data_IF_497298182848
#
_entry.id   IF_497298182848
#
_cell.length_a   1.000
_cell.length_b   1.000
_cell.length_c   1.000
_cell.angle_alpha   90.00
_cell.angle_beta   90.00
_cell.angle_gamma   90.00
#
_symmetry.space_group_name_H-M   'P 1'
#
loop_
_entity.id
_entity.type
_entity.pdbx_description
1 polymer ?
#
# COMPACT_ATOMS: atom_id res chain seq x y z
N UNK A 1 63.54 -26.72 7.77
CA UNK A 1 62.37 -26.43 6.62
C UNK A 1 61.06 -25.81 7.86
N UNK A 2 60.85 -24.35 7.66
CA UNK A 2 60.08 -23.33 8.12
C UNK A 2 59.00 -23.03 6.69
N UNK A 3 57.51 -23.84 7.23
CA UNK A 3 56.41 -23.38 6.71
C UNK A 3 55.89 -22.44 6.67
N UNK A 4 56.26 -20.73 5.88
CA UNK A 4 55.72 -19.71 6.13
C UNK A 4 53.92 -19.66 5.72
N UNK A 5 53.12 -20.15 6.53
CA UNK A 5 51.58 -19.82 6.47
C UNK A 5 51.65 -18.32 5.75
N UNK A 6 51.24 -18.95 4.53
CA UNK A 6 50.73 -16.97 3.74
C UNK A 6 49.27 -16.90 4.51
N UNK A 7 49.56 -15.96 5.01
CA UNK A 7 47.84 -15.19 5.41
C UNK A 7 47.69 -14.99 4.22
N UNK A 8 46.38 -15.54 3.46
CA UNK A 8 45.53 -14.88 2.44
C UNK A 8 44.98 -13.69 3.18
N UNK A 9 45.48 -12.80 2.97
CA UNK A 9 44.43 -11.36 2.64
C UNK A 9 43.31 -11.35 1.97
N UNK A 10 42.28 -11.69 2.67
CA UNK A 10 41.06 -12.01 2.07
C UNK A 10 40.80 -10.46 1.60
N UNK A 11 40.99 -9.77 0.48
CA UNK A 11 40.67 -8.54 -0.58
C UNK A 11 38.79 -8.16 -0.48
N UNK A 12 38.91 -7.86 0.97
CA UNK A 12 37.43 -7.31 1.41
C UNK A 12 37.56 -5.95 0.51
N UNK A 13 36.75 -5.90 0.08
CA UNK A 13 36.09 -4.59 -0.41
C UNK A 13 35.97 -3.81 0.85
N UNK A 14 36.62 -2.37 0.73
CA UNK A 14 36.01 -1.52 2.09
C UNK A 14 34.31 -1.78 2.32
N UNK A 15 34.35 -1.42 3.54
CA UNK A 15 32.72 -1.11 4.06
C UNK A 15 32.60 0.16 3.59
N UNK A 16 30.92 0.24 3.33
CA UNK A 16 30.50 1.51 3.02
C UNK A 16 30.45 2.82 4.16
N UNK A 17 30.64 3.79 3.85
CA UNK A 17 30.79 5.04 4.52
C UNK A 17 29.77 4.68 5.94
N UNK A 18 29.80 4.83 7.35
CA UNK A 18 28.80 5.07 7.87
C UNK A 18 27.26 5.54 8.15
N UNK A 19 28.08 6.27 7.37
CA UNK A 19 26.36 7.35 6.87
C UNK A 19 25.66 6.40 5.71
N UNK A 20 26.30 5.54 5.33
CA UNK A 20 24.95 4.55 4.34
C UNK A 20 23.80 4.09 5.22
N UNK A 21 24.72 3.02 6.85
CA UNK A 21 23.36 2.42 7.26
C UNK A 21 22.46 3.57 8.05
N UNK A 22 22.75 4.83 8.43
CA UNK A 22 21.65 5.37 8.07
C UNK A 22 20.35 5.85 7.03
N UNK A 23 21.15 5.58 6.07
CA UNK A 23 20.55 6.38 5.02
C UNK A 23 19.27 4.75 5.10
N UNK A 24 20.06 3.95 4.46
CA UNK A 24 19.30 2.78 4.10
C UNK A 24 18.04 2.25 4.56
N UNK A 25 17.59 2.33 6.01
CA UNK A 25 16.83 1.86 6.93
C UNK A 25 15.64 3.18 6.23
N UNK A 26 15.95 4.12 5.54
CA UNK A 26 14.74 5.07 5.36
C UNK A 26 14.09 4.87 3.78
N UNK A 27 14.72 3.86 2.83
CA UNK A 27 14.76 3.74 1.69
C UNK A 27 13.84 2.62 1.55
N UNK A 28 13.35 2.93 0.26
CA UNK A 28 12.11 1.68 -0.12
C UNK A 28 12.70 0.06 -0.61
N UNK A 29 11.75 -0.71 -0.11
CA UNK A 29 12.30 -2.05 -1.22
C UNK A 29 13.61 -1.56 -2.40
N UNK A 30 12.69 -1.56 -3.45
CA UNK A 30 13.25 -1.26 -4.77
C UNK A 30 14.73 -0.32 -4.63
N UNK A 31 14.73 -0.06 -3.84
CA UNK A 31 15.96 1.28 -3.69
C UNK A 31 16.97 0.39 -2.95
N UNK A 32 16.32 -0.44 -1.79
CA UNK A 32 17.49 -0.67 -1.27
C UNK A 32 18.37 -1.95 -2.04
N UNK A 33 17.09 -3.07 -2.92
CA UNK A 33 17.64 -3.62 -3.68
C UNK A 33 18.70 -2.77 -4.96
N UNK A 34 18.14 -1.95 -5.31
CA UNK A 34 19.28 -1.54 -6.51
C UNK A 34 20.65 -0.76 -5.57
N UNK A 35 20.55 -0.51 -4.40
CA UNK A 35 21.62 -0.41 -3.92
C UNK A 35 22.49 -1.62 -3.97
N UNK A 36 22.16 -2.61 -3.67
CA UNK A 36 22.63 -4.08 -3.65
C UNK A 36 23.13 -4.27 -5.10
N UNK A 37 23.00 -3.77 -5.81
CA UNK A 37 23.28 -3.56 -7.49
C UNK A 37 24.46 -3.26 -7.70
N UNK A 38 24.89 -1.85 -7.01
CA UNK A 38 25.85 -0.97 -7.11
C UNK A 38 27.89 -1.40 -6.85
N UNK A 39 27.59 -2.67 -5.96
CA UNK A 39 29.48 -3.00 -5.89
C UNK A 39 28.94 -3.96 -4.75
N UNK A 40 30.05 -4.89 -4.23
CA UNK A 40 30.14 -5.72 -3.67
C UNK A 40 29.86 -5.48 -1.84
N UNK A 41 30.61 -4.37 -1.61
CA UNK A 41 30.64 -3.64 -0.47
C UNK A 41 29.20 -3.01 -0.15
N UNK A 42 28.87 -2.32 -0.34
CA UNK A 42 27.16 -2.29 -0.49
C UNK A 42 25.79 -3.25 -0.69
N UNK A 43 26.06 -4.28 -1.71
CA UNK A 43 25.41 -5.63 -1.19
C UNK A 43 25.66 -6.36 0.01
N UNK A 44 26.61 -6.62 0.24
CA UNK A 44 27.06 -7.06 1.74
C UNK A 44 26.38 -5.77 2.89
N UNK A 45 26.73 -4.55 2.79
CA UNK A 45 25.67 -3.79 3.87
C UNK A 45 24.40 -4.40 3.54
N UNK A 46 23.58 -4.25 2.74
CA UNK A 46 22.21 -4.23 2.71
C UNK A 46 21.87 -6.02 3.18
N UNK A 47 22.91 -7.04 2.99
CA UNK A 47 22.28 -8.83 3.25
C UNK A 47 23.01 -8.86 4.87
N UNK A 48 23.75 -8.23 5.24
CA UNK A 48 24.25 -8.43 6.52
C UNK A 48 23.17 -7.33 7.82
N UNK A 49 22.82 -6.70 7.38
CA UNK A 49 22.00 -5.26 8.15
C UNK A 49 20.34 -6.05 8.10
N UNK A 50 19.67 -6.32 9.40
CA UNK A 50 18.34 -6.51 9.51
C UNK A 50 17.48 -5.28 8.97
N UNK A 51 18.20 -4.32 9.86
CA UNK A 51 17.13 -2.87 10.51
C UNK A 51 16.28 -2.73 8.72
N UNK A 52 16.86 -2.64 7.52
CA UNK A 52 16.26 -1.88 6.26
C UNK A 52 15.09 -2.89 6.04
N UNK A 53 15.49 -4.53 6.82
CA UNK A 53 13.85 -6.04 6.25
C UNK A 53 13.34 -5.37 7.33
N UNK A 54 12.94 -5.10 8.56
CA UNK A 54 12.28 -4.72 9.59
C UNK A 54 10.96 -4.52 9.10
N UNK A 55 10.71 -3.65 8.44
CA UNK A 55 9.20 -3.33 7.66
C UNK A 55 9.57 -2.99 6.20
N UNK A 56 8.95 -4.34 5.77
CA UNK A 56 8.96 -4.17 4.50
C UNK A 56 7.47 -4.11 3.36
N UNK A 57 7.59 -3.03 2.49
CA UNK A 57 6.10 -2.57 2.10
C UNK A 57 6.86 -2.63 0.22
N UNK A 58 5.90 -3.39 -0.51
CA UNK A 58 6.19 -3.90 -1.91
C UNK A 58 4.67 -2.95 -2.43
N UNK A 59 5.54 -2.50 -3.36
CA UNK A 59 4.22 -1.69 -4.28
C UNK A 59 4.88 -1.68 -5.96
N UNK A 60 4.19 -0.90 -6.76
CA UNK A 60 4.42 -0.45 -7.85
C UNK A 60 6.18 -0.29 -8.03
N UNK A 61 7.48 -0.61 -9.20
CA UNK A 61 6.62 -1.55 -10.11
C UNK A 61 6.90 -3.01 -9.89
N UNK A 62 7.63 -2.84 -8.09
CA UNK A 62 7.66 -4.62 -7.54
C UNK A 62 6.27 -4.99 -8.12
N UNK A 63 5.71 -5.14 -6.90
CA UNK A 63 4.35 -5.85 -7.08
C UNK A 63 4.12 -6.37 -8.55
N UNK A 64 4.30 -6.47 -9.53
CA UNK A 64 3.22 -7.04 -10.31
C UNK A 64 4.42 -8.05 -10.95
N UNK A 65 5.58 -8.42 -10.38
CA UNK A 65 6.98 -9.32 -10.95
C UNK A 65 6.71 -10.04 -9.19
N UNK A 66 6.21 -9.92 -8.42
CA UNK A 66 6.90 -10.54 -6.84
C UNK A 66 6.00 -12.20 -7.04
N UNK A 67 7.02 -12.96 -7.11
CA UNK A 67 6.49 -14.37 -6.92
C UNK A 67 6.27 -14.77 -5.21
N UNK A 68 5.57 -16.24 -4.95
CA UNK A 68 6.09 -16.46 -3.65
C UNK A 68 7.38 -16.67 -3.32
N UNK A 69 8.18 -17.19 -3.91
CA UNK A 69 9.71 -17.29 -3.83
C UNK A 69 10.49 -16.51 -3.47
N UNK A 70 10.81 -15.26 -4.20
CA UNK A 70 10.95 -13.79 -3.68
C UNK A 70 10.71 -13.24 -2.75
N UNK A 71 9.14 -13.20 -2.57
CA UNK A 71 9.23 -12.50 -1.52
C UNK A 71 9.72 -13.65 0.02
N UNK A 72 9.83 -14.62 -0.41
CA UNK A 72 10.35 -15.50 0.83
C UNK A 72 11.95 -15.17 1.12
N UNK A 73 12.95 -14.80 -0.08
CA UNK A 73 14.12 -14.36 -0.07
C UNK A 73 14.31 -12.76 0.55
N UNK A 74 13.35 -12.22 0.26
CA UNK A 74 13.03 -10.85 0.59
C UNK A 74 12.83 -10.85 2.57
N UNK A 75 12.01 -11.72 2.68
CA UNK A 75 11.47 -11.78 4.05
C UNK A 75 12.55 -12.39 4.63
N UNK A 76 13.16 -13.33 4.21
CA UNK A 76 14.27 -13.89 5.36
C UNK A 76 15.40 -12.87 5.68
N UNK A 77 15.61 -12.34 5.22
CA UNK A 77 16.92 -11.42 5.55
C UNK A 77 16.32 -10.21 6.65
N UNK A 78 15.32 -10.29 7.41
CA UNK A 78 14.76 -10.18 8.49
C UNK A 78 14.85 -10.74 9.45
N UNK A 79 15.37 -12.04 9.25
CA UNK A 79 16.30 -13.09 10.25
C UNK A 79 14.83 -12.89 11.60
N UNK A 80 13.06 -13.59 10.73
CA UNK A 80 12.47 -13.77 11.59
C UNK A 80 11.87 -12.44 12.18
N UNK A 81 12.66 -11.21 12.66
CA UNK A 81 12.28 -9.95 13.25
C UNK A 81 11.10 -8.95 12.01
N UNK A 82 10.79 -9.40 11.18
CA UNK A 82 9.93 -8.81 10.41
C UNK A 82 9.24 -8.22 11.05
N UNK A 83 8.58 -7.04 11.11
CA UNK A 83 7.36 -6.29 11.91
C UNK A 83 6.52 -6.04 10.89
N UNK A 84 6.45 -5.58 10.12
CA UNK A 84 5.76 -4.90 8.87
C UNK A 84 6.24 -5.37 7.72
N UNK A 85 4.62 -6.44 7.14
CA UNK A 85 4.59 -6.55 5.57
C UNK A 85 3.45 -5.87 4.94
N UNK A 86 3.82 -5.15 4.05
CA UNK A 86 2.60 -4.38 3.24
C UNK A 86 2.73 -4.88 2.22
N UNK A 87 1.84 -5.64 1.15
CA UNK A 87 2.18 -6.54 -0.17
C UNK A 87 1.00 -5.65 -0.70
N UNK A 88 1.12 -4.33 -1.84
CA UNK A 88 0.44 -3.59 -2.61
C UNK A 88 0.14 -4.40 -3.48
N UNK A 89 -1.19 -4.54 -4.11
CA UNK A 89 -1.58 -5.11 -5.11
C UNK A 89 -0.40 -6.14 -6.02
N UNK A 90 -0.49 -7.02 -4.92
CA UNK A 90 0.59 -7.93 -5.44
C UNK A 90 0.01 -9.99 -5.50
N UNK A 91 -0.80 -9.79 -6.95
CA UNK A 91 -1.75 -10.44 -7.43
C UNK A 91 -0.78 -11.86 -7.47
N UNK A 92 0.13 -12.27 -7.61
CA UNK A 92 0.66 -13.16 -7.69
C UNK A 92 1.27 -14.02 -6.39
N UNK A 93 1.13 -13.63 -5.41
CA UNK A 93 1.24 -14.17 -4.08
C UNK A 93 -0.03 -15.10 -3.49
N UNK A 94 0.65 -16.05 -3.06
CA UNK A 94 -0.57 -16.88 -2.97
C UNK A 94 -0.96 -17.11 -1.20
N UNK A 95 -2.03 -17.53 -1.11
CA UNK A 95 -2.16 -18.50 0.68
C UNK A 95 -0.87 -19.05 1.50
N UNK A 96 -0.48 -19.87 0.78
CA UNK A 96 0.44 -20.34 0.73
C UNK A 96 1.93 -19.96 0.63
N UNK A 97 2.07 -19.22 -0.01
CA UNK A 97 3.13 -17.69 -0.13
C UNK A 97 3.46 -16.85 1.57
N UNK A 98 1.82 -16.40 1.38
CA UNK A 98 1.90 -16.18 2.69
C UNK A 98 2.07 -16.51 3.90
N UNK A 99 1.86 -17.46 4.18
CA UNK A 99 1.87 -18.31 5.30
C UNK A 99 3.20 -18.73 5.30
N UNK A 100 4.08 -19.61 4.56
CA UNK A 100 5.43 -19.62 4.61
C UNK A 100 6.28 -18.38 5.07
N UNK A 101 6.08 -16.89 4.73
CA UNK A 101 6.53 -15.71 5.55
C UNK A 101 6.37 -15.64 6.83
N UNK A 102 4.83 -15.70 7.22
CA UNK A 102 4.46 -15.86 8.41
C UNK A 102 4.68 -16.66 9.26
N UNK A 103 5.54 -17.70 8.84
CA UNK A 103 5.96 -18.99 9.72
C UNK A 103 7.33 -18.61 10.37
N UNK A 104 8.42 -18.31 8.93
CA UNK A 104 9.40 -17.57 9.28
C UNK A 104 9.59 -16.20 10.34
N UNK A 105 8.63 -15.76 10.09
CA UNK A 105 8.47 -14.42 10.92
C UNK A 105 7.37 -14.21 11.66
N UNK A 106 7.72 -14.93 12.81
CA UNK A 106 6.01 -15.18 14.35
C UNK A 106 6.03 -13.23 14.84
N UNK A 107 7.12 -12.05 14.53
CA UNK A 107 6.91 -11.15 14.99
C UNK A 107 6.21 -9.90 14.10
N UNK A 108 5.46 -10.51 13.18
CA UNK A 108 4.58 -9.57 12.21
C UNK A 108 3.73 -8.89 13.37
N UNK A 109 3.52 -7.77 13.12
CA UNK A 109 2.32 -6.69 14.31
C UNK A 109 1.80 -6.20 13.01
N UNK A 110 2.35 -5.51 11.59
CA UNK A 110 1.52 -5.08 10.88
C UNK A 110 1.51 -5.73 9.61
N UNK A 111 0.31 -6.64 9.17
CA UNK A 111 0.24 -7.19 8.13
C UNK A 111 -0.88 -6.10 7.10
N UNK A 112 -0.78 -5.69 6.08
CA UNK A 112 -1.11 -5.29 4.66
C UNK A 112 -0.97 -5.53 3.73
N UNK A 113 -2.05 -5.97 3.09
CA UNK A 113 -2.07 -7.03 2.55
C UNK A 113 -3.52 -6.69 0.68
N UNK A 114 -3.42 -5.55 0.81
CA UNK A 114 -4.54 -4.97 -0.37
C UNK A 114 -4.75 -5.45 -2.03
N UNK A 115 -5.67 -5.56 -2.24
CA UNK A 115 -5.60 -6.44 -3.51
C UNK A 115 -5.12 -7.07 -4.36
N UNK A 116 -4.77 -8.21 -3.03
CA UNK A 116 -3.86 -8.99 -3.72
C UNK A 116 -5.05 -10.87 -3.67
N UNK A 117 -5.51 -10.21 -4.74
CA UNK A 117 -6.51 -11.12 -5.44
C UNK A 117 -6.43 -12.75 -5.50
N UNK A 118 -5.22 -13.29 -5.36
CA UNK A 118 -5.09 -14.64 -5.07
C UNK A 118 -4.97 -15.12 -3.53
N UNK A 119 -4.88 -13.94 -2.73
CA UNK A 119 -4.93 -14.75 -1.46
C UNK A 119 -6.61 -14.73 -1.07
N UNK A 120 -7.18 -15.80 -0.51
CA UNK A 120 -8.52 -15.81 -0.10
C UNK A 120 -9.08 -15.28 1.47
N UNK A 121 -10.11 -15.49 1.96
CA UNK A 121 -10.46 -15.02 3.47
C UNK A 121 -10.30 -16.17 4.29
N UNK A 122 -9.82 -17.68 3.61
CA UNK A 122 -9.41 -18.71 4.32
C UNK A 122 -7.72 -18.36 4.64
N UNK A 123 -7.53 -18.15 3.97
CA UNK A 123 -5.78 -17.67 3.77
C UNK A 123 -5.06 -16.49 4.71
N UNK A 124 -6.21 -15.31 4.99
CA UNK A 124 -6.01 -14.74 5.96
C UNK A 124 -6.30 -15.39 7.17
N UNK A 125 -7.55 -15.89 7.41
CA UNK A 125 -7.72 -16.41 8.81
C UNK A 125 -6.69 -17.46 9.04
N UNK A 126 -6.11 -18.17 8.29
CA UNK A 126 -4.65 -18.83 8.81
C UNK A 126 -3.36 -18.21 9.03
N UNK A 127 -3.62 -17.00 8.21
CA UNK A 127 -2.20 -16.40 8.40
C UNK A 127 -2.39 -15.70 9.90
N UNK A 128 -3.68 -14.97 10.56
CA UNK A 128 -3.75 -14.07 11.72
C UNK A 128 -3.85 -15.40 13.04
N UNK A 129 -4.51 -16.27 12.62
CA UNK A 129 -4.65 -17.45 13.70
C UNK A 129 -2.61 -17.72 13.98
N UNK A 130 -2.17 -18.26 13.11
CA UNK A 130 -1.06 -18.54 13.02
C UNK A 130 -0.01 -17.44 13.30
N UNK A 131 -0.44 -16.20 13.34
CA UNK A 131 0.18 -14.93 14.22
C UNK A 131 0.21 -14.62 15.93
N UNK A 132 -1.16 -14.69 16.00
CA UNK A 132 -1.96 -14.76 17.21
C UNK A 132 -1.80 -15.62 18.07
N UNK A 133 -1.44 -16.86 17.62
CA UNK A 133 -1.03 -18.27 18.54
C UNK A 133 0.17 -17.98 19.69
N UNK A 134 1.03 -16.98 19.58
CA UNK A 134 2.09 -16.43 20.36
C UNK A 134 2.29 -15.69 20.96
N UNK A 135 1.11 -14.92 21.17
CA UNK A 135 0.90 -13.53 22.34
C UNK A 135 1.52 -12.78 21.28
N UNK A 136 1.96 -12.86 20.29
CA UNK A 136 2.15 -12.05 19.66
C UNK A 136 1.69 -11.39 17.80
N UNK A 137 0.12 -11.60 18.53
CA UNK A 137 -0.97 -11.24 17.54
C UNK A 137 -0.94 -9.64 16.43
N UNK A 138 -1.66 -9.60 15.32
CA UNK A 138 -1.11 -8.35 14.40
C UNK A 138 -2.04 -7.37 15.49
N UNK A 139 -1.29 -5.66 15.62
CA UNK A 139 -2.04 -4.72 15.85
C UNK A 139 -2.58 -3.84 14.75
N UNK A 140 -2.41 -4.49 13.43
CA UNK A 140 -3.01 -4.06 12.01
C UNK A 140 -3.12 -4.73 11.11
N UNK A 141 -4.56 -4.76 10.50
CA UNK A 141 -4.52 -5.91 9.27
C UNK A 141 -5.32 -5.36 8.33
N UNK A 142 -4.58 -4.88 7.05
CA UNK A 142 -5.34 -4.10 5.96
C UNK A 142 -5.58 -5.17 4.61
N UNK A 143 -6.69 -5.27 4.65
CA UNK A 143 -7.35 -6.60 3.65
C UNK A 143 -8.41 -5.85 2.80
N UNK A 144 -8.42 -4.82 2.26
CA UNK A 144 -9.29 -4.43 1.52
C UNK A 144 -8.95 -4.97 -0.59
N UNK A 145 -10.00 -5.39 -0.64
CA UNK A 145 -9.78 -5.79 -2.38
C UNK A 145 -9.49 -7.23 -2.16
N UNK A 146 -9.27 -8.18 -1.25
CA UNK A 146 -9.41 -9.42 -1.36
C UNK A 146 -11.24 -9.89 -1.64
N UNK A 147 -11.46 -10.66 -2.47
CA UNK A 147 -12.73 -11.30 -3.03
C UNK A 147 -13.13 -12.11 -2.04
N UNK A 148 -14.68 -12.33 -2.15
CA UNK A 148 -15.80 -13.27 -1.15
C UNK A 148 -15.37 -13.06 0.61
N UNK A 149 -14.96 -12.03 0.50
CA UNK A 149 -14.79 -11.60 2.37
C UNK A 149 -16.36 -11.79 2.28
N UNK A 150 -16.85 -12.14 3.78
CA UNK A 150 -17.84 -12.46 4.29
C UNK A 150 -18.15 -11.76 5.21
N UNK A 151 -19.50 -12.19 6.02
CA UNK A 151 -19.82 -11.27 7.66
C UNK A 151 -19.25 -11.99 8.72
N UNK A 152 -18.93 -13.11 8.29
CA UNK A 152 -18.58 -14.58 9.06
C UNK A 152 -16.97 -14.24 9.63
N UNK A 153 -16.19 -14.45 7.66
CA UNK A 153 -15.16 -14.10 8.04
C UNK A 153 -14.55 -12.90 8.76
N UNK A 154 -14.90 -11.59 8.75
CA UNK A 154 -14.94 -10.22 9.44
C UNK A 154 -15.14 -10.45 11.11
N UNK A 155 -16.15 -11.45 11.62
CA UNK A 155 -16.36 -11.50 12.31
C UNK A 155 -15.10 -12.45 13.71
N UNK A 156 -14.72 -13.73 12.69
CA UNK A 156 -13.56 -14.38 13.41
C UNK A 156 -12.66 -13.70 13.34
N UNK A 157 -12.26 -12.89 12.49
CA UNK A 157 -10.81 -12.10 12.47
C UNK A 157 -10.94 -11.01 13.64
N UNK A 158 -12.19 -10.20 13.75
CA UNK A 158 -12.34 -9.38 14.88
C UNK A 158 -12.08 -9.90 16.42
N UNK A 159 -12.99 -11.34 16.34
CA UNK A 159 -12.98 -11.69 17.62
C UNK A 159 -11.01 -12.11 17.63
N UNK A 160 -10.52 -12.96 16.85
CA UNK A 160 -8.84 -13.13 17.37
C UNK A 160 -7.94 -11.90 17.72
N UNK A 161 -8.23 -10.74 16.56
CA UNK A 161 -7.37 -9.36 16.81
C UNK A 161 -7.99 -8.73 18.25
N UNK A 162 -9.23 -9.11 18.59
CA UNK A 162 -9.35 -8.19 19.96
C UNK A 162 -8.92 -8.85 21.50
N UNK A 163 -9.28 -10.36 21.49
CA UNK A 163 -8.66 -11.13 22.15
C UNK A 163 -7.18 -10.70 23.24
N UNK A 164 -6.30 -9.79 22.06
CA UNK A 164 -4.89 -9.52 22.12
C UNK A 164 -4.85 -8.00 22.63
N UNK A 165 -5.98 -7.07 22.70
CA UNK A 165 -5.97 -5.83 22.65
C UNK A 165 -6.14 -5.19 24.02
N UNK A 166 -6.02 -4.48 24.60
CA UNK A 166 -5.94 -3.67 25.81
C UNK A 166 -7.37 -2.58 25.87
N UNK A 167 -8.38 -2.88 26.89
CA UNK A 167 -9.18 -2.22 26.64
C UNK A 167 -9.51 -0.37 26.22
N UNK A 168 -8.06 0.25 26.09
CA UNK A 168 -7.93 1.53 25.67
C UNK A 168 -7.71 1.74 24.47
N UNK A 169 -8.04 0.48 23.60
CA UNK A 169 -7.60 0.95 22.61
C UNK A 169 -8.72 0.87 21.61
N UNK A 170 -10.09 0.33 22.47
CA UNK A 170 -10.90 0.40 21.81
C UNK A 170 -11.98 1.32 21.96
N UNK A 171 -11.31 2.56 22.28
CA UNK A 171 -12.32 4.05 22.04
C UNK A 171 -12.25 5.26 21.69
N UNK A 172 -11.38 4.89 20.64
CA UNK A 172 -11.16 6.23 19.49
C UNK A 172 -11.04 5.56 18.15
N UNK A 173 -11.52 5.23 17.24
CA UNK A 173 -12.37 4.89 15.99
C UNK A 173 -12.09 6.44 15.38
N UNK A 174 -10.40 6.47 14.75
CA UNK A 174 -10.58 7.42 13.66
C UNK A 174 -11.77 7.88 12.73
N UNK A 175 -12.15 8.71 12.57
CA UNK A 175 -12.64 8.93 11.13
C UNK A 175 -11.72 8.41 10.00
N UNK A 176 -12.12 7.84 8.64
CA UNK A 176 -11.78 7.10 7.72
C UNK A 176 -12.16 8.08 6.34
N UNK A 177 -11.35 8.68 6.03
CA UNK A 177 -11.83 9.77 4.83
C UNK A 177 -11.21 8.84 3.42
N UNK A 178 -11.97 8.96 2.71
CA UNK A 178 -11.90 8.22 1.07
C UNK A 178 -10.65 9.25 0.32
N UNK A 179 -10.36 10.15 0.61
CA UNK A 179 -9.66 10.59 -0.47
C UNK A 179 -7.87 10.28 0.27
N UNK A 180 -7.54 9.72 1.44
CA UNK A 180 -6.77 8.73 1.55
C UNK A 180 -6.62 7.29 1.37
N UNK A 181 -7.52 6.60 0.26
CA UNK A 181 -7.16 5.88 0.37
C UNK A 181 -6.15 5.01 -0.23
N UNK A 182 -5.36 5.80 -1.20
CA UNK A 182 -4.07 5.19 -2.18
C UNK A 182 -3.23 5.91 -1.70
N UNK A 183 -2.77 6.47 -0.76
CA UNK A 183 -1.93 7.26 -0.05
C UNK A 183 -0.97 5.72 0.53
N UNK A 184 0.24 5.75 0.11
CA UNK A 184 1.54 4.99 0.52
C UNK A 184 1.52 5.18 2.05
N UNK A 185 1.78 6.79 2.20
CA UNK A 185 2.12 7.19 3.62
C UNK A 185 0.50 6.95 4.82
N UNK A 186 -0.54 6.45 4.33
CA UNK A 186 -1.69 5.84 5.25
C UNK A 186 -1.45 4.60 5.73
N UNK A 187 0.14 3.74 5.02
CA UNK A 187 0.39 2.83 5.72
C UNK A 187 1.90 2.75 6.39
N UNK A 188 2.28 4.40 6.37
CA UNK A 188 3.49 4.69 7.27
C UNK A 188 3.58 5.62 8.50
N UNK A 189 2.33 6.08 8.34
CA UNK A 189 1.97 6.97 9.76
C UNK A 189 1.26 6.05 10.59
N UNK A 190 2.05 6.05 12.24
CA UNK A 190 2.00 4.84 13.48
C UNK A 190 1.04 5.45 13.86
N UNK A 191 0.35 6.24 14.16
CA UNK A 191 -0.35 6.87 14.75
C UNK A 191 -2.12 6.50 14.32
N UNK A 192 -3.01 5.75 15.34
CA UNK A 192 -4.32 5.29 15.28
C UNK A 192 -4.92 4.77 14.22
N UNK A 193 -4.28 3.99 13.66
CA UNK A 193 -4.80 3.30 12.46
C UNK A 193 -6.36 1.85 13.26
N UNK A 194 -7.21 2.01 12.85
CA UNK A 194 -8.42 0.93 12.99
C UNK A 194 -7.57 -0.47 12.98
N UNK A 195 -7.26 -1.44 14.08
CA UNK A 195 -6.95 -2.84 14.19
C UNK A 195 -7.28 -3.14 12.62
N UNK A 196 -8.64 -3.23 11.60
CA UNK A 196 -9.20 -3.84 10.46
C UNK A 196 -9.78 -2.79 9.96
N UNK A 197 -9.37 -2.81 8.62
CA UNK A 197 -9.51 -1.72 7.70
C UNK A 197 -10.79 -2.01 6.90
N UNK A 198 -11.76 -2.96 7.21
CA UNK A 198 -12.81 -3.34 6.91
C UNK A 198 -14.30 -3.05 8.32
N UNK A 199 -15.43 -2.87 6.83
CA UNK A 199 -16.35 -3.05 7.98
C UNK A 199 -17.62 -3.30 7.47
N UNK A 200 -18.88 -3.82 7.97
CA UNK A 200 -20.27 -3.99 7.44
C UNK A 200 -21.07 -2.67 7.12
N UNK A 201 -20.83 -2.47 6.03
CA UNK A 201 -21.68 -0.99 5.13
C UNK A 201 -22.96 -0.71 5.67
N UNK A 202 -22.93 0.52 5.99
CA UNK A 202 -24.16 0.48 6.96
C UNK A 202 -25.45 0.76 5.80
N UNK A 203 -25.05 0.90 4.20
CA UNK A 203 -25.94 1.30 3.33
C UNK A 203 -26.59 -0.28 2.65
N UNK A 204 -25.28 -1.09 2.53
CA UNK A 204 -25.34 -2.25 0.97
C UNK A 204 -25.51 -3.60 2.13
N UNK A 205 -25.14 -3.47 3.58
CA UNK A 205 -24.73 -4.79 4.81
C UNK A 205 -23.67 -5.08 4.05
N UNK A 206 -22.51 -4.93 3.00
CA UNK A 206 -21.53 -5.56 2.87
C UNK A 206 -20.45 -5.60 3.32
N UNK A 207 -19.16 -6.58 3.64
CA UNK A 207 -18.21 -6.04 4.44
C UNK A 207 -17.12 -5.25 3.03
N UNK A 208 -16.88 -4.03 3.48
CA UNK A 208 -16.69 -3.02 3.01
C UNK A 208 -15.59 -1.87 3.61
N UNK A 209 -14.36 -1.56 2.85
CA UNK A 209 -13.94 0.12 3.54
C UNK A 209 -14.97 0.75 3.59
N UNK A 210 -15.47 1.52 4.54
CA UNK A 210 -16.67 2.73 4.84
C UNK A 210 -15.68 3.80 5.39
N UNK A 211 -16.08 4.65 4.83
CA UNK A 211 -15.39 5.82 4.65
C UNK A 211 -16.71 7.17 5.66
N UNK A 212 -15.94 7.86 6.48
CA UNK A 212 -16.65 8.88 7.11
C UNK A 212 -16.67 10.20 6.11
N UNK A 213 -17.19 11.38 6.04
CA UNK A 213 -17.25 12.13 5.27
C UNK A 213 -16.58 13.44 5.86
N UNK A 214 -15.33 14.14 5.52
CA UNK A 214 -15.01 15.25 6.21
C UNK A 214 -15.67 16.49 6.07
N UNK A 215 -16.94 16.38 5.67
CA UNK A 215 -17.73 17.87 5.25
C UNK A 215 -18.61 17.72 6.54
N UNK A 216 -18.34 19.01 7.55
CA UNK A 216 -19.66 19.26 8.78
C UNK A 216 -20.50 19.44 7.91
N UNK A 217 -21.21 20.22 7.12
CA UNK A 217 -22.67 20.79 6.55
C UNK A 217 -22.51 19.94 5.74
N UNK A 218 -22.73 18.19 5.55
CA UNK A 218 -22.83 17.26 4.50
C UNK A 218 -24.74 17.03 4.78
N UNK A 219 -24.78 17.89 3.23
CA UNK A 219 -25.92 17.61 3.14
C UNK A 219 -26.90 16.62 3.09
N UNK A 220 -26.14 14.93 2.96
CA UNK A 220 -26.68 14.19 2.69
C UNK A 220 -26.75 13.66 4.48
N UNK A 221 -27.90 13.27 4.67
CA UNK A 221 -28.24 12.11 6.05
C UNK A 221 -27.48 11.01 5.51
N UNK A 222 -27.03 10.46 6.80
CA UNK A 222 -26.16 9.38 7.02
C UNK A 222 -24.84 8.96 6.04
N UNK A 223 -23.85 10.01 6.19
CA UNK A 223 -23.04 10.35 5.21
C UNK A 223 -21.97 9.25 5.33
N UNK A 224 -22.00 8.11 5.83
CA UNK A 224 -21.06 6.94 6.10
C UNK A 224 -21.37 5.99 5.51
N UNK A 225 -20.62 5.17 4.88
CA UNK A 225 -20.51 4.31 3.67
C UNK A 225 -19.66 3.96 2.76
N UNK A 226 -19.71 2.94 1.78
CA UNK A 226 -18.65 2.25 1.21
C UNK A 226 -18.59 3.28 -0.11
N UNK A 227 -17.34 2.85 -0.82
CA UNK A 227 -17.45 3.38 -2.40
C UNK A 227 -18.37 3.33 -3.10
N UNK A 228 -18.78 2.06 -3.16
CA UNK A 228 -20.30 2.12 -4.08
C UNK A 228 -21.37 2.62 -3.61
N UNK A 229 -21.54 3.01 -2.50
CA UNK A 229 -22.72 3.16 -1.56
C UNK A 229 -23.20 4.99 -2.14
N UNK A 230 -21.65 5.65 -1.50
CA UNK A 230 -21.77 6.96 -2.12
C UNK A 230 -20.62 7.53 -2.54
N UNK A 231 -20.45 8.43 -3.50
CA UNK A 231 -20.03 8.33 -4.43
C UNK A 231 -19.57 9.92 -3.73
N UNK A 232 -17.61 9.84 -3.94
CA UNK A 232 -17.20 11.16 -2.88
C UNK A 232 -16.12 11.35 -4.04
N UNK A 233 -15.50 12.67 -3.80
CA UNK A 233 -14.73 13.50 -4.11
C UNK A 233 -13.13 13.31 -4.19
N UNK A 234 -12.52 12.75 -5.30
CA UNK A 234 -11.32 12.38 -4.86
C UNK A 234 -10.30 13.27 -4.03
N UNK A 235 -10.47 14.49 -4.20
CA UNK A 235 -9.87 14.97 -4.04
C UNK A 235 -10.01 16.04 -2.14
N UNK A 236 -10.61 15.82 -1.85
CA UNK A 236 -11.60 16.19 -0.30
C UNK A 236 -12.01 15.25 0.29
N UNK A 237 -12.83 14.18 -0.54
CA UNK A 237 -13.24 13.19 0.24
C UNK A 237 -14.50 13.16 0.39
N UNK A 238 -15.39 14.29 0.53
CA UNK A 238 -16.20 14.90 0.59
C UNK A 238 -17.53 14.44 -0.09
N UNK A 239 -18.81 13.60 -0.08
CA UNK A 239 -20.01 13.56 -0.43
C UNK A 239 -20.17 14.16 -1.70
N UNK A 240 -20.40 13.56 -2.64
CA UNK A 240 -21.08 14.47 -4.11
C UNK A 240 -21.95 13.75 -3.98
N UNK A 241 -23.48 14.77 -4.20
CA UNK A 241 -24.98 13.99 -4.12
C UNK A 241 -25.15 13.71 -5.25
N UNK A 242 -26.74 13.84 -5.60
CA UNK A 242 -27.17 14.04 -7.11
C UNK A 242 -27.26 15.43 -8.20
N UNK A 243 -25.87 16.51 -7.38
CA UNK A 243 -25.56 17.11 -8.50
C UNK A 243 -24.67 16.51 -9.58
N UNK A 244 -24.88 16.65 -10.81
CA UNK A 244 -24.02 16.01 -11.54
C UNK A 244 -22.32 16.25 -11.14
N UNK A 245 -21.68 14.97 -10.73
CA UNK A 245 -20.40 15.42 -10.67
C UNK A 245 -19.02 15.61 -11.76
N UNK A 246 -18.32 16.23 -11.19
CA UNK A 246 -17.30 17.01 -12.22
C UNK A 246 -16.01 16.05 -12.70
N UNK A 247 -16.52 15.50 -13.92
CA UNK A 247 -14.99 14.60 -14.07
C UNK A 247 -13.23 15.16 -14.74
N UNK A 248 -12.67 14.77 -14.18
CA UNK A 248 -11.43 14.98 -13.98
C UNK A 248 -10.98 14.17 -15.73
N UNK A 249 -9.78 14.91 -16.40
CA UNK A 249 -8.70 14.00 -17.09
C UNK A 249 -8.71 12.57 -16.97
N UNK A 250 -8.14 12.08 -15.65
CA UNK A 250 -8.03 11.14 -15.32
C UNK A 250 -9.35 10.17 -15.23
N UNK A 251 -10.44 10.34 -15.56
CA UNK A 251 -12.20 9.95 -15.49
C UNK A 251 -12.61 10.10 -13.89
N UNK A 252 -11.69 9.92 -12.92
CA UNK A 252 -12.08 10.41 -11.82
C UNK A 252 -12.83 11.80 -11.48
N UNK A 253 -13.64 11.76 -9.97
CA UNK A 253 -15.00 12.30 -10.08
C UNK A 253 -14.34 13.73 -9.18
N UNK A 254 -15.15 14.69 -9.44
CA UNK A 254 -14.43 15.47 -8.13
C UNK A 254 -15.93 16.62 -8.03
N UNK A 255 -15.92 17.14 -6.50
CA UNK A 255 -17.15 17.93 -6.35
C UNK A 255 -16.60 19.59 -7.10
N UNK A 256 -17.46 20.21 -7.39
CA UNK A 256 -17.38 21.71 -8.24
C UNK A 256 -16.50 22.11 -7.36
N UNK A 257 -16.12 22.47 -6.22
CA UNK A 257 -15.19 23.53 -5.57
C UNK A 257 -13.97 22.97 -5.41
N UNK A 258 -13.49 21.71 -5.51
CA UNK A 258 -12.43 21.53 -6.23
C UNK A 258 -11.96 21.10 -7.19
N UNK A 259 -12.68 21.01 -7.91
CA UNK A 259 -12.97 21.03 -9.78
C UNK A 259 -12.47 22.48 -10.45
N UNK A 260 -13.05 23.50 -9.65
CA UNK A 260 -12.57 24.80 -9.47
C UNK A 260 -11.06 25.32 -9.39
N UNK A 261 -10.68 24.66 -8.08
CA UNK A 261 -9.49 25.52 -7.25
C UNK A 261 -8.33 24.43 -8.29
N UNK A 262 -8.63 23.51 -8.73
CA UNK A 262 -7.22 22.92 -9.44
C UNK A 262 -6.66 23.50 -10.81
N UNK A 263 -5.36 23.09 -11.09
CA UNK A 263 -5.40 23.83 -12.62
C UNK A 263 -5.63 22.52 -13.65
N UNK A 264 -5.85 22.99 -14.93
CA UNK A 264 -6.50 22.70 -16.04
C UNK A 264 -5.73 22.15 -17.35
N UNK A 265 -6.24 21.09 -17.76
CA UNK A 265 -5.57 20.87 -19.46
C UNK A 265 -6.11 22.24 -20.16
N UNK A 266 -5.21 22.85 -21.04
CA UNK A 266 -5.31 23.98 -21.89
C UNK A 266 -6.24 23.17 -22.76
N UNK A 267 -5.92 21.85 -23.14
CA UNK A 267 -6.88 21.02 -24.44
C UNK A 267 -8.31 20.88 -23.99
N UNK A 268 -8.16 20.30 -22.94
CA UNK A 268 -9.94 19.61 -22.97
C UNK A 268 -10.54 20.25 -21.45
N UNK A 269 -9.89 21.54 -20.91
CA UNK A 269 -10.50 21.78 -19.89
C UNK A 269 -10.87 21.11 -18.21
N UNK A 270 -10.31 19.99 -18.45
CA UNK A 270 -10.55 19.52 -17.23
C UNK A 270 -8.98 19.20 -16.36
N UNK A 271 -9.32 19.32 -15.10
CA UNK A 271 -8.09 18.70 -14.26
C UNK A 271 -7.80 17.28 -14.05
N UNK A 272 -6.63 17.18 -13.49
CA UNK A 272 -6.03 15.60 -12.48
C UNK A 272 -7.00 15.57 -11.54
N UNK A 273 -7.30 14.74 -10.95
CA UNK A 273 -7.32 14.52 -9.47
C UNK A 273 -5.96 14.26 -8.44
N UNK A 274 -6.33 14.61 -7.69
CA UNK A 274 -4.95 14.69 -6.70
C UNK A 274 -4.02 13.19 -6.73
N UNK A 275 -4.67 11.98 -6.96
CA UNK A 275 -4.18 10.53 -7.04
C UNK A 275 -3.27 10.76 -8.53
N UNK A 276 -3.71 11.73 -9.37
CA UNK A 276 -3.33 11.50 -11.08
C UNK A 276 -1.79 12.98 -11.01
N UNK A 277 -1.74 13.76 -10.14
CA UNK A 277 -1.16 14.75 -10.66
C UNK A 277 0.23 14.69 -11.05
N UNK A 278 0.97 13.39 -10.88
CA UNK A 278 2.09 13.01 -11.89
C UNK A 278 1.87 12.68 -12.71
N UNK A 279 0.49 12.80 -13.96
CA UNK A 279 0.20 12.48 -14.92
C UNK A 279 0.21 13.64 -15.64
N UNK A 280 0.44 14.95 -15.26
CA UNK A 280 0.39 16.32 -16.43
C UNK A 280 1.62 15.87 -17.09
N UNK A 281 1.47 16.48 -18.56
CA UNK A 281 2.65 16.77 -19.82
C UNK A 281 3.18 18.14 -19.29
N UNK A 282 4.27 18.25 -19.47
CA UNK A 282 5.04 19.35 -19.28
C UNK A 282 5.38 19.68 -20.69
N UNK A 283 4.82 20.56 -21.48
CA UNK A 283 4.93 21.06 -22.74
C UNK A 283 6.22 22.03 -22.62
N UNK A 284 6.93 23.07 -23.31
CA UNK A 284 7.93 23.22 -23.71
C UNK A 284 7.51 24.93 -23.45
N UNK A 285 5.97 25.14 -23.90
CA UNK A 285 5.82 26.75 -23.35
C UNK A 285 4.99 26.58 -21.99
N UNK A 286 5.40 25.68 -20.94
CA UNK A 286 4.83 26.04 -20.09
C UNK A 286 3.31 25.77 -19.92
N UNK A 287 2.32 25.20 -20.51
CA UNK A 287 1.09 24.81 -20.61
C UNK A 287 1.13 23.48 -19.98
N UNK A 288 -0.02 22.84 -19.36
CA UNK A 288 -0.36 22.14 -17.96
C UNK A 288 -1.21 21.45 -19.76
N UNK A 289 -0.76 20.10 -20.20
CA UNK A 289 -1.57 18.98 -20.80
C UNK A 289 -1.14 17.96 -20.29
N UNK A 290 -2.63 17.77 -20.24
CA UNK A 290 -3.09 16.12 -19.80
C UNK A 290 -2.47 14.96 -20.90
N UNK A 291 -2.07 13.76 -19.91
CA UNK A 291 -1.50 12.99 -20.99
C UNK A 291 -2.57 12.46 -22.04
N UNK A 292 -4.11 12.65 -22.21
CA UNK A 292 -4.94 12.15 -23.16
C UNK A 292 -4.82 12.89 -23.90
N UNK A 293 -4.91 14.36 -23.85
CA UNK A 293 -4.95 15.19 -25.01
C UNK A 293 -3.00 15.25 -25.42
N UNK A 294 -2.57 14.68 -24.52
CA UNK A 294 -1.19 15.04 -25.32
C UNK A 294 -0.78 13.64 -26.51
N UNK A 295 -0.98 12.49 -26.00
CA UNK A 295 -1.13 11.51 -27.05
C UNK A 295 -2.10 11.51 -27.98
N UNK A 296 -3.22 12.43 -28.10
CA UNK A 296 -4.14 12.61 -28.77
C UNK A 296 -4.06 13.54 -30.20
N UNK A 297 -2.33 14.91 -29.48
CA UNK A 297 -2.03 15.56 -30.16
C UNK A 297 -1.01 14.82 -31.27
N UNK A 298 -0.41 13.45 -30.78
CA UNK A 298 0.71 13.04 -31.66
C UNK A 298 0.14 12.27 -32.21
N UNK A 299 -0.92 12.03 -32.18
CA UNK A 299 -1.53 11.42 -33.39
C UNK A 299 -1.00 9.82 -34.09
N UNK A 300 -1.18 9.07 -33.10
CA UNK A 300 -1.04 7.27 -33.42
C UNK A 300 -2.61 7.40 -34.48
N UNK A 301 -2.51 7.37 -35.97
CA UNK A 301 -3.15 6.68 -36.59
C UNK A 301 -3.31 5.37 -36.40
N UNK A 302 -4.56 4.89 -35.29
CA UNK A 302 -4.94 3.35 -35.54
C UNK A 302 -5.78 3.24 -37.14
N UNK A 303 -4.58 3.33 -38.00
CA UNK A 303 -5.44 2.53 -39.11
C UNK A 303 -6.34 1.25 -38.52
N UNK A 304 -7.95 1.41 -38.42
CA UNK A 304 -8.27 0.12 -38.79
C UNK A 304 -8.25 -0.76 -40.14
N UNK A 305 -7.63 -2.00 -39.67
CA UNK A 305 -7.60 -3.22 -40.83
C UNK A 305 -8.18 -4.43 -40.16
N UNK A 306 -9.48 -4.42 -40.36
CA UNK A 306 -10.26 -6.18 -40.12
C UNK A 306 -9.59 -7.10 -39.45
#
# INVERSE_FOLDING_TARGET
MATIAQVVEQDHAPPPHHAMFLVIPYLRVYEVLTMSLVCTSLRDAVNNDVLPWLRIIIETPLNYRLTNETLLKITSKSNGRLQKLALMNCIHITNQGLQRVIEQNPFIKELHIPACTSITPEGVLKAVETLCQRNNCLTTLSINGIYNLQKEHLDILTSKLRENLSLKNMQMQQPIYYHNRSSVSAFECRENHRIIDLEICPKCTEVKMVYDCPKVDCKMKECRGCVFCISRCENCGGCVGSEEPEECACGDIMCLECWLKVPKCSCCNKPYCKQHTNWWCTSTDSSLMCRVCDENSHGYTYTDEL
#
